data_IF_286340038595
#
_entry.id   IF_286340038595
#
_cell.length_a   1.000
_cell.length_b   1.000
_cell.length_c   1.000
_cell.angle_alpha   90.00
_cell.angle_beta   90.00
_cell.angle_gamma   90.00
#
_symmetry.space_group_name_H-M   'P 1'
#
loop_
_entity.id
_entity.type
_entity.pdbx_description
1 polymer ?
#
# COMPACT_ATOMS: atom_id res chain seq x y z
N UNK A 1 -0.24 9.25 -7.63
CA UNK A 1 -0.21 9.26 -6.33
C UNK A 1 -1.20 8.59 -5.50
N UNK A 2 -1.03 7.45 -4.54
CA UNK A 2 -1.65 7.36 -3.35
C UNK A 2 -0.75 6.70 -2.46
N UNK A 3 -0.89 7.07 -1.07
CA UNK A 3 -0.64 5.69 0.43
C UNK A 3 -1.55 5.54 0.73
N UNK A 4 -1.01 3.82 0.54
CA UNK A 4 -2.16 2.64 1.12
C UNK A 4 -1.24 2.38 2.49
N UNK A 5 -2.36 2.42 3.26
CA UNK A 5 -1.88 2.00 4.90
C UNK A 5 -2.93 0.51 5.12
N UNK A 6 -2.38 -0.54 5.42
CA UNK A 6 -2.85 -1.90 5.68
C UNK A 6 -2.33 -1.42 7.21
N UNK A 7 -3.78 -1.62 8.45
CA UNK A 7 -3.58 -1.09 9.54
C UNK A 7 -4.73 -2.85 10.17
N UNK A 8 -4.05 -2.67 11.39
CA UNK A 8 -4.19 -4.04 12.87
C UNK A 8 -5.71 -4.09 12.51
N UNK A 9 -6.54 -4.74 12.33
CA UNK A 9 -7.96 -4.95 12.48
C UNK A 9 -8.57 -4.75 14.08
N UNK A 10 -8.29 -5.38 15.06
CA UNK A 10 -8.01 -5.04 16.24
C UNK A 10 -8.76 -3.43 16.81
N UNK A 11 -7.53 -2.55 16.01
CA UNK A 11 -7.60 -0.93 16.07
C UNK A 11 -8.97 -0.51 15.71
N UNK A 12 -9.52 0.40 17.04
CA UNK A 12 -10.76 1.48 16.27
C UNK A 12 -10.26 2.30 14.58
N UNK A 13 -11.35 2.36 14.15
CA UNK A 13 -11.35 3.59 12.45
C UNK A 13 -10.40 4.89 12.66
N UNK A 14 -10.78 5.47 14.18
CA UNK A 14 -10.13 6.41 14.99
C UNK A 14 -8.57 6.43 14.75
N UNK A 15 -8.50 5.46 15.77
CA UNK A 15 -6.17 4.56 15.85
C UNK A 15 -6.40 4.24 14.52
N UNK A 16 -7.13 3.60 13.80
CA UNK A 16 -6.24 2.88 12.36
C UNK A 16 -5.96 4.46 11.65
N UNK A 17 -6.69 5.65 11.81
CA UNK A 17 -6.48 6.45 11.26
C UNK A 17 -4.51 7.74 11.67
N UNK A 18 -4.84 7.58 13.21
CA UNK A 18 -4.12 7.77 13.73
C UNK A 18 -2.15 7.06 13.71
N UNK A 19 -2.22 5.78 13.68
CA UNK A 19 -1.94 5.18 13.30
C UNK A 19 -1.06 4.85 11.47
N UNK A 20 -1.94 5.12 10.66
CA UNK A 20 -1.95 5.81 9.23
C UNK A 20 -0.52 6.92 9.39
N UNK A 21 -0.97 8.21 10.42
CA UNK A 21 -0.01 9.23 10.27
C UNK A 21 0.44 8.68 10.95
N UNK A 22 1.42 7.76 12.09
CA UNK A 22 2.59 7.40 12.51
C UNK A 22 3.60 6.76 11.44
N UNK A 23 2.81 6.35 10.81
CA UNK A 23 3.79 5.72 9.85
C UNK A 23 4.12 6.30 8.26
N UNK A 24 3.51 7.61 8.82
CA UNK A 24 3.70 8.99 7.16
C UNK A 24 5.18 9.73 7.67
N UNK A 25 5.08 9.94 9.34
CA UNK A 25 6.24 10.36 9.88
C UNK A 25 7.48 9.73 9.88
N UNK A 26 7.42 8.21 9.80
CA UNK A 26 8.70 7.20 9.78
C UNK A 26 8.75 7.01 8.07
N UNK A 27 7.82 7.15 7.54
CA UNK A 27 8.20 7.51 5.71
C UNK A 27 9.59 8.80 5.41
N UNK A 28 8.96 9.80 6.21
CA UNK A 28 9.56 10.89 6.54
C UNK A 28 10.70 10.44 6.90
N UNK A 29 10.97 10.11 7.74
CA UNK A 29 12.13 10.04 8.24
C UNK A 29 13.40 9.16 8.19
N UNK A 30 12.44 7.59 7.61
CA UNK A 30 12.93 7.06 6.52
C UNK A 30 13.53 7.32 5.45
N UNK A 31 13.32 7.82 4.66
CA UNK A 31 13.25 8.53 3.16
C UNK A 31 13.91 10.11 3.37
N UNK A 32 14.77 10.61 4.45
CA UNK A 32 15.09 11.92 3.98
C UNK A 32 16.23 12.34 3.59
N UNK A 33 17.25 10.76 2.62
CA UNK A 33 17.93 11.61 2.15
C UNK A 33 17.27 11.38 0.49
N UNK A 34 18.65 12.36 -0.30
CA UNK A 34 17.91 12.37 -1.90
C UNK A 34 17.60 11.33 -2.27
N UNK A 35 16.71 10.60 -2.97
CA UNK A 35 16.76 9.49 -3.63
C UNK A 35 15.57 9.23 -4.26
N UNK A 36 14.92 8.14 -4.90
CA UNK A 36 13.79 8.14 -5.29
C UNK A 36 12.75 7.93 -4.76
N UNK A 37 12.83 6.90 -3.71
CA UNK A 37 12.05 7.01 -3.03
C UNK A 37 11.75 8.43 -1.93
N UNK A 38 12.62 8.93 -1.94
CA UNK A 38 12.82 10.47 -1.27
C UNK A 38 11.75 11.30 -1.94
N UNK A 39 11.87 11.07 -3.39
CA UNK A 39 11.72 12.30 -4.68
C UNK A 39 9.97 11.65 -4.51
N UNK A 40 9.90 10.40 -4.88
CA UNK A 40 8.63 9.42 -4.70
C UNK A 40 7.43 10.32 -3.54
N UNK A 41 7.78 9.86 -2.58
CA UNK A 41 7.14 10.61 -1.50
C UNK A 41 6.75 11.86 -1.25
N UNK A 42 7.88 12.66 -1.53
CA UNK A 42 7.78 14.41 -1.63
C UNK A 42 6.40 14.33 -2.66
N UNK A 43 6.60 14.14 -3.75
CA UNK A 43 5.89 14.17 -4.83
C UNK A 43 4.31 14.01 -4.60
N UNK A 44 4.58 13.14 -4.11
CA UNK A 44 2.94 12.01 -3.23
C UNK A 44 2.58 13.28 -2.37
N UNK A 45 3.63 13.74 -1.48
CA UNK A 45 2.77 14.49 -0.48
C UNK A 45 2.74 15.99 -0.76
N UNK A 46 3.29 16.43 -1.87
CA UNK A 46 3.50 17.82 -2.51
C UNK A 46 1.91 18.11 -3.35
N UNK A 47 1.73 17.46 -3.90
CA UNK A 47 0.85 17.08 -5.04
C UNK A 47 -0.49 16.46 -5.16
N UNK A 48 -0.24 15.04 -4.54
CA UNK A 48 -1.67 14.21 -4.21
C UNK A 48 -2.59 13.80 -2.87
N UNK A 49 -1.69 14.18 -1.45
CA UNK A 49 -2.12 14.03 -0.78
C UNK A 49 -2.91 12.89 -0.63
N UNK A 50 -3.33 11.95 -1.34
CA UNK A 50 -4.75 10.81 -1.33
C UNK A 50 -4.03 9.79 -0.16
N UNK A 51 -4.26 9.36 0.56
CA UNK A 51 -4.51 8.18 1.40
C UNK A 51 -5.65 7.14 1.66
N UNK A 52 -5.74 6.27 1.29
CA UNK A 52 -6.03 4.64 1.42
C UNK A 52 -6.21 3.88 2.72
N UNK A 53 -7.19 3.92 3.74
CA UNK A 53 -6.67 2.87 5.17
C UNK A 53 -7.52 1.50 4.43
N UNK A 54 -6.81 0.46 4.29
CA UNK A 54 -7.54 -0.89 4.67
C UNK A 54 -6.97 -1.74 5.68
N UNK A 55 -7.88 -2.48 5.58
CA UNK A 55 -7.61 -3.55 6.85
C UNK A 55 -6.51 -4.20 6.62
N UNK A 56 -5.76 -4.69 7.42
CA UNK A 56 -4.57 -5.40 7.28
C UNK A 56 -4.26 -6.50 7.81
N UNK A 57 -5.32 -7.40 8.52
CA UNK A 57 -5.42 -8.50 9.49
C UNK A 57 -4.66 -8.10 10.96
N UNK A 58 -4.15 -8.91 11.48
CA UNK A 58 -3.58 -9.20 12.91
C UNK A 58 -2.16 -8.47 12.49
N UNK A 59 -1.07 -8.69 13.71
CA UNK A 59 -0.24 -8.38 13.51
C UNK A 59 1.09 -9.20 12.40
N UNK A 60 0.37 -10.09 13.04
CA UNK A 60 1.10 -11.64 11.79
C UNK A 60 0.67 -11.53 10.29
N UNK A 61 0.01 -11.14 10.24
CA UNK A 61 -0.66 -10.55 8.57
C UNK A 61 -0.14 -9.26 8.01
N UNK A 62 0.04 -8.23 9.34
CA UNK A 62 0.69 -7.34 8.71
C UNK A 62 2.28 -7.21 8.45
N UNK A 63 3.29 -8.06 9.50
CA UNK A 63 4.36 -8.60 8.88
C UNK A 63 4.71 -9.37 7.81
N UNK A 64 3.75 -10.23 7.42
CA UNK A 64 3.42 -10.70 5.77
C UNK A 64 3.14 -10.07 5.32
N UNK A 65 2.85 -8.84 5.11
CA UNK A 65 2.12 -7.56 4.38
C UNK A 65 3.49 -7.08 4.06
N UNK A 66 4.07 -6.69 4.89
CA UNK A 66 5.27 -5.66 4.57
C UNK A 66 6.61 -6.40 4.17
N UNK A 67 6.64 -7.50 4.14
CA UNK A 67 7.31 -8.80 3.74
C UNK A 67 7.05 -8.93 2.02
N UNK A 68 5.99 -9.00 1.89
CA UNK A 68 5.20 -9.11 0.16
C UNK A 68 5.64 -7.83 -0.61
N UNK A 69 5.12 -6.82 0.55
CA UNK A 69 5.12 -5.68 -0.03
C UNK A 69 6.57 -5.01 -0.61
N UNK A 70 7.56 -5.11 0.62
CA UNK A 70 8.72 -4.81 0.16
C UNK A 70 9.48 -5.02 -1.04
N UNK A 71 9.09 -6.64 -1.20
CA UNK A 71 9.55 -7.40 -2.11
C UNK A 71 9.55 -6.32 -3.84
N UNK A 72 8.20 -5.82 -4.22
CA UNK A 72 8.10 -5.12 -5.04
C UNK A 72 8.07 -3.73 -4.98
N UNK A 73 8.37 -2.90 -3.97
CA UNK A 73 8.65 -1.70 -3.60
C UNK A 73 10.11 -1.47 -3.26
N UNK A 74 10.66 -2.16 -3.04
CA UNK A 74 12.46 -2.22 -2.99
C UNK A 74 12.93 -2.11 -4.40
N UNK A 75 12.37 -3.21 -5.20
CA UNK A 75 12.79 -3.35 -6.67
C UNK A 75 12.19 -1.65 -7.76
N UNK A 76 11.52 -1.35 -7.27
CA UNK A 76 10.53 -0.02 -7.97
C UNK A 76 10.87 1.63 -7.48
N UNK A 77 11.73 1.27 -6.06
CA UNK A 77 12.12 2.55 -5.56
C UNK A 77 10.72 3.53 -5.11
N UNK A 78 9.55 2.19 -4.35
CA UNK A 78 8.22 2.82 -4.03
C UNK A 78 8.38 2.84 -2.74
N UNK A 79 8.70 4.05 -1.65
CA UNK A 79 8.23 4.64 -0.21
C UNK A 79 7.65 3.68 0.43
N UNK A 80 8.09 2.59 1.62
CA UNK A 80 7.36 1.91 2.52
C UNK A 80 7.77 2.46 3.77
N UNK A 81 7.19 1.96 4.48
CA UNK A 81 7.40 1.47 6.05
C UNK A 81 6.56 0.58 6.91
N UNK A 82 6.88 -0.08 8.22
CA UNK A 82 5.95 -0.58 9.02
C UNK A 82 6.20 0.19 10.32
N UNK A 83 4.94 0.82 11.05
CA UNK A 83 4.93 1.22 12.24
C UNK A 83 4.54 0.16 13.30
N UNK A 84 5.46 0.25 14.43
CA UNK A 84 5.24 -0.10 15.90
C UNK A 84 4.83 0.78 16.63
N UNK A 85 4.28 0.16 17.25
CA UNK A 85 3.69 1.05 18.55
C UNK A 85 4.98 0.63 19.76
N UNK A 86 4.85 1.50 21.09
CA UNK A 86 5.67 1.13 22.02
C UNK A 86 5.73 0.16 22.76
N UNK A 87 6.53 -0.29 23.68
CA UNK A 87 6.16 -1.77 24.58
C UNK A 87 4.77 -1.58 25.55
N UNK A 88 5.22 0.33 26.06
CA UNK A 88 3.89 0.79 27.28
C UNK A 88 2.62 0.65 26.77
N UNK A 89 2.48 0.65 25.51
CA UNK A 89 0.91 1.21 24.77
C UNK A 89 0.45 -0.18 24.30
N UNK A 90 1.22 -0.73 24.03
CA UNK A 90 0.49 -1.92 22.86
C UNK A 90 1.62 -3.56 22.60
N UNK A 91 2.43 -3.47 23.67
CA UNK A 91 4.13 -4.07 23.57
C UNK A 91 4.51 -4.39 21.97
N UNK A 92 4.98 -3.58 21.74
CA UNK A 92 5.49 -3.45 19.97
C UNK A 92 5.00 -3.77 19.15
N UNK A 93 3.39 -3.94 19.21
CA UNK A 93 3.26 -4.74 18.11
C UNK A 93 3.33 -4.13 16.89
N UNK A 94 2.97 -4.64 15.93
CA UNK A 94 2.98 -4.23 14.52
C UNK A 94 1.40 -3.65 14.24
N UNK A 95 1.40 -2.03 13.79
CA UNK A 95 -0.54 -1.68 14.29
C UNK A 95 0.12 -1.21 12.43
N UNK A 96 0.53 -1.03 12.09
CA UNK A 96 0.43 -0.12 10.25
C UNK A 96 1.53 -0.88 9.62
N UNK A 97 1.28 -0.76 8.11
CA UNK A 97 1.98 -1.13 7.03
C UNK A 97 1.45 -0.22 5.61
N UNK A 98 2.64 0.12 5.23
CA UNK A 98 2.11 0.85 3.91
C UNK A 98 2.91 1.49 2.87
N UNK A 99 2.88 2.13 1.96
CA UNK A 99 3.72 2.24 0.68
C UNK A 99 2.60 3.41 -0.42
N UNK A 100 4.01 4.20 -0.69
CA UNK A 100 3.39 5.27 -1.46
C UNK A 100 3.02 4.90 -3.45
N UNK A 101 2.16 4.55 -3.92
CA UNK A 101 2.36 4.13 -4.99
C UNK A 101 1.81 4.60 -6.33
N UNK A 102 2.34 4.75 -7.48
CA UNK A 102 2.03 5.32 -8.38
C UNK A 102 0.22 5.13 -9.19
N UNK A 103 0.30 6.13 -9.84
CA UNK A 103 -0.89 6.22 -11.00
C UNK A 103 -1.65 4.90 -11.24
N UNK A 104 -1.07 4.05 -12.21
CA UNK A 104 -1.12 2.88 -12.90
C UNK A 104 -1.37 2.09 -11.84
N UNK A 105 -1.17 1.46 -10.91
CA UNK A 105 -1.34 0.19 -10.36
C UNK A 105 -2.96 0.72 -9.41
N UNK A 106 -3.24 1.56 -9.02
CA UNK A 106 -4.73 1.63 -8.79
C UNK A 106 -6.01 2.52 -9.73
N UNK A 107 -5.42 2.57 -11.01
CA UNK A 107 -6.10 2.71 -12.26
C UNK A 107 -6.47 1.37 -12.51
N UNK A 108 -5.31 0.78 -12.72
CA UNK A 108 -5.74 -0.67 -12.88
C UNK A 108 -6.73 -1.44 -12.50
N UNK A 109 -6.66 -1.12 -11.13
CA UNK A 109 -7.90 -2.07 -9.76
C UNK A 109 -9.07 -1.21 -10.58
N UNK A 110 -9.20 0.03 -10.87
CA UNK A 110 -10.38 0.60 -10.71
C UNK A 110 -11.03 -0.14 -12.32
N UNK A 111 -10.08 0.09 -13.72
CA UNK A 111 -10.65 -0.72 -14.51
C UNK A 111 -10.59 -1.93 -14.49
N UNK A 112 -10.23 -3.07 -13.91
CA UNK A 112 -10.45 -4.92 -13.41
C UNK A 112 -11.86 -4.78 -13.06
N UNK A 113 -12.44 -3.29 -12.37
CA UNK A 113 -13.89 -3.91 -11.69
C UNK A 113 -15.07 -3.33 -12.73
N UNK A 114 -14.31 -3.07 -14.01
CA UNK A 114 -15.36 -2.66 -15.13
C UNK A 114 -15.30 -3.85 -16.01
N UNK A 115 -15.00 -4.71 -15.91
CA UNK A 115 -14.68 -5.74 -16.56
C UNK A 115 -15.75 -7.02 -16.50
N UNK A 116 -16.32 -7.79 -16.82
CA UNK A 116 -17.55 -9.00 -17.20
C UNK A 116 -16.64 -9.89 -16.29
N UNK A 117 -17.42 -10.13 -15.48
CA UNK A 117 -17.11 -11.50 -14.30
C UNK A 117 -17.07 -12.41 -15.33
N UNK A 118 -16.66 -13.30 -15.92
CA UNK A 118 -17.24 -14.11 -17.09
C UNK A 118 -15.89 -15.01 -16.76
N UNK A 119 -16.09 -16.18 -17.86
CA UNK A 119 -15.13 -17.51 -17.64
C UNK A 119 -13.57 -16.98 -18.18
N UNK A 120 -13.81 -15.32 -18.93
CA UNK A 120 -12.70 -14.74 -19.71
C UNK A 120 -12.12 -13.79 -18.92
N UNK A 121 -12.49 -13.52 -18.00
CA UNK A 121 -11.42 -12.41 -16.95
C UNK A 121 -10.05 -12.45 -16.72
N UNK A 122 -9.68 -13.77 -16.95
CA UNK A 122 -7.68 -13.86 -16.40
C UNK A 122 -7.12 -13.41 -18.07
N UNK A 123 -7.52 -13.28 -19.10
CA UNK A 123 -7.14 -13.18 -20.43
C UNK A 123 -7.89 -11.60 -20.65
N UNK A 124 -8.99 -11.15 -20.03
CA UNK A 124 -9.01 -9.87 -20.19
C UNK A 124 -8.64 -9.31 -19.08
N UNK A 125 -8.22 -9.59 -17.85
CA UNK A 125 -6.63 -8.75 -16.94
C UNK A 125 -5.45 -8.69 -17.63
N UNK A 126 -5.30 -9.77 -18.32
CA UNK A 126 -3.66 -10.11 -19.03
C UNK A 126 -3.58 -8.87 -20.11
N UNK A 127 -4.71 -8.79 -21.01
CA UNK A 127 -5.08 -7.72 -22.16
C UNK A 127 -4.82 -6.41 -21.31
N UNK A 128 -5.58 -6.29 -20.18
CA UNK A 128 -5.98 -4.94 -19.82
C UNK A 128 -4.03 -4.24 -19.39
N UNK A 129 -3.44 -5.18 -18.68
CA UNK A 129 -2.59 -5.05 -18.26
C UNK A 129 -0.93 -4.58 -18.89
N UNK A 130 -0.91 -5.39 -20.17
CA UNK A 130 -0.32 -5.00 -21.15
C UNK A 130 -0.56 -4.13 -22.29
N UNK A 131 -2.45 -3.73 -22.30
CA UNK A 131 -2.17 -2.28 -22.75
C UNK A 131 -2.01 -1.01 -22.15
N UNK A 132 -1.63 -1.07 -20.63
CA UNK A 132 -1.70 -0.68 -19.38
C UNK A 132 -0.16 -0.09 -19.80
N UNK A 133 0.47 -1.27 -20.29
CA UNK A 133 2.59 -0.82 -20.90
C UNK A 133 2.49 -1.59 -19.21
N UNK A 134 1.80 -2.69 -17.74
CA UNK A 134 2.06 -2.54 -16.87
C UNK A 134 3.12 -3.58 -16.67
N UNK A 135 3.79 -3.58 -16.01
CA UNK A 135 5.34 -4.99 -15.89
C UNK A 135 4.41 -5.84 -14.94
N UNK A 136 4.85 -6.90 -14.82
CA UNK A 136 4.67 -8.38 -13.72
C UNK A 136 4.22 -7.90 -12.50
N UNK A 137 5.06 -7.04 -12.33
CA UNK A 137 5.67 -6.64 -10.48
C UNK A 137 3.99 -5.71 -10.06
N UNK A 138 3.77 -4.77 -11.42
CA UNK A 138 2.86 -3.46 -10.89
C UNK A 138 1.33 -4.40 -10.64
N UNK A 139 1.11 -6.13 -11.68
CA UNK A 139 0.12 -6.38 -11.42
C UNK A 139 0.26 -6.92 -10.05
N UNK A 140 1.37 -7.80 -9.66
CA UNK A 140 1.38 -8.28 -8.74
C UNK A 140 0.58 -7.37 -7.62
N UNK A 141 1.24 -6.70 -7.41
CA UNK A 141 1.25 -5.09 -6.37
C UNK A 141 -0.49 -5.13 -6.16
N UNK A 142 -0.95 -4.48 -7.44
CA UNK A 142 -1.80 -4.24 -7.74
C UNK A 142 -3.18 -5.20 -7.22
N UNK A 143 -2.71 -6.15 -7.44
CA UNK A 143 -3.81 -7.75 -6.95
C UNK A 143 -3.96 -8.07 -5.47
N UNK A 144 -2.01 -7.48 -4.61
CA UNK A 144 -1.99 -7.56 -3.66
C UNK A 144 -3.07 -6.79 -2.91
N UNK A 145 -3.23 -5.30 -2.97
CA UNK A 145 -3.68 -4.14 -2.70
C UNK A 145 -5.07 -4.48 -2.25
N UNK A 146 -5.60 -5.15 -3.83
CA UNK A 146 -6.67 -5.25 -4.20
C UNK A 146 -7.91 -6.61 -3.53
N UNK A 147 -6.85 -7.52 -2.91
CA UNK A 147 -7.13 -8.65 -1.93
C UNK A 147 -7.40 -7.74 -0.11
N UNK A 148 -7.70 -6.45 -0.41
CA UNK A 148 -7.55 -6.38 1.57
C UNK A 148 -8.65 -5.19 1.43
N UNK A 149 -9.09 -5.62 2.78
CA UNK A 149 -10.65 -4.44 2.44
C UNK A 149 -10.50 -3.06 3.03
N UNK A 150 -11.26 -2.28 2.19
CA UNK A 150 -11.62 -1.02 3.52
C UNK A 150 -11.38 -1.23 5.07
N UNK A 151 -10.38 -0.35 5.81
CA UNK A 151 -10.91 -0.69 7.02
C UNK A 151 -12.25 0.01 7.70
N UNK A 152 -13.17 -0.46 8.54
CA UNK A 152 -14.39 -0.36 8.60
C UNK A 152 -13.90 0.23 10.20
#
# INVERSE_FOLDING_TARGET
>A
MRLYTFCNYYLSSIQQGIQSAHLVHDLFVKYQEDGLESYNLFEWASKHKTMVVLNGGNSEDLLSMYTNLGLFAIKMNYPHALFCEDKASLNSAVTCVGAVLPEPIYVYNEELKKLPKDHKLEAQSTALAQYMGLSYEDVQLAELIRSYPLAK
#
